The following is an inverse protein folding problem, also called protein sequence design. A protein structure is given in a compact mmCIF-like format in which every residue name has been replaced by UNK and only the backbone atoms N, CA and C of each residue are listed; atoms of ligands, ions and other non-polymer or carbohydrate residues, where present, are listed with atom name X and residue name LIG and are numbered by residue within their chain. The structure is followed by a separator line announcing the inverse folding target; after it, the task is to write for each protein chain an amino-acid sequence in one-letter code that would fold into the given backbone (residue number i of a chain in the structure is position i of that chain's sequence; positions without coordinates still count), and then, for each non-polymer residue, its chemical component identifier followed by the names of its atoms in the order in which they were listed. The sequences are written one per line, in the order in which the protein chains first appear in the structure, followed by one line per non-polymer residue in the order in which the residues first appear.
data_IF_190468457428
#
_entry.id   IF_190468457428
#
_cell.length_a   1.000
_cell.length_b   1.000
_cell.length_c   1.000
_cell.angle_alpha   90.00
_cell.angle_beta   90.00
_cell.angle_gamma   90.00
#
_symmetry.space_group_name_H-M   'P 1'
#
loop_
_entity.id
_entity.type
_entity.pdbx_description
1 polymer ?
#
# COMPACT_ATOMS: atom_id res chain seq x y z
N UNK A 1 -18.30 1.06 -9.43
CA UNK A 1 -16.54 0.94 -9.48
C UNK A 1 -15.85 2.06 -9.02
N UNK A 2 -15.29 1.79 -7.93
CA UNK A 2 -14.46 3.35 -7.47
C UNK A 2 -13.12 3.70 -7.89
N UNK A 3 -13.27 4.56 -7.99
CA UNK A 3 -12.30 5.40 -8.85
C UNK A 3 -10.82 4.94 -8.67
N UNK A 4 -10.50 4.28 -7.42
CA UNK A 4 -9.14 3.67 -6.58
C UNK A 4 -9.16 2.19 -7.78
N UNK A 5 -10.43 1.18 -7.49
CA UNK A 5 -10.59 -0.22 -8.09
C UNK A 5 -10.51 0.11 -9.35
N UNK A 6 -11.07 1.23 -10.16
CA UNK A 6 -10.58 1.70 -11.43
C UNK A 6 -9.18 2.28 -12.08
N UNK A 7 -8.46 2.61 -11.42
CA UNK A 7 -6.90 2.79 -11.44
C UNK A 7 -5.82 1.33 -10.86
N UNK A 8 -6.59 0.79 -10.34
CA UNK A 8 -6.05 -0.69 -9.68
C UNK A 8 -5.65 -1.55 -10.68
N UNK A 9 -7.38 -1.68 -11.60
CA UNK A 9 -8.02 -2.48 -12.33
C UNK A 9 -7.09 -2.39 -13.80
N UNK A 10 -6.45 -0.73 -14.30
CA UNK A 10 -6.27 -0.08 -15.45
C UNK A 10 -4.28 -0.37 -15.13
N UNK A 11 -3.87 -0.02 -13.90
CA UNK A 11 -2.66 -0.59 -13.41
C UNK A 11 -2.53 -2.28 -13.87
N UNK A 12 -3.09 -2.92 -13.03
CA UNK A 12 -2.62 -4.46 -13.24
C UNK A 12 -3.01 -4.45 -15.15
N UNK A 13 -3.86 -4.07 -16.08
CA UNK A 13 -3.89 -4.44 -17.06
C UNK A 13 -2.56 -4.10 -17.72
N UNK A 14 -2.37 -2.74 -17.51
CA UNK A 14 -0.51 -2.14 -17.88
C UNK A 14 0.41 -3.01 -17.71
N UNK A 15 0.48 -3.36 -16.59
CA UNK A 15 1.65 -4.49 -15.81
C UNK A 15 1.45 -5.37 -16.28
N UNK A 16 0.15 -6.68 -16.69
CA UNK A 16 -0.06 -8.28 -17.63
C UNK A 16 0.76 -7.77 -18.90
N UNK A 17 0.63 -6.64 -19.72
CA UNK A 17 0.40 -6.16 -21.17
C UNK A 17 1.90 -6.00 -20.85
N UNK A 18 3.26 -5.05 -20.19
CA UNK A 18 4.50 -4.84 -20.03
C UNK A 18 5.15 -5.13 -18.79
N UNK A 19 4.94 -6.61 -18.26
CA UNK A 19 5.47 -7.16 -17.39
C UNK A 19 6.62 -6.33 -16.74
N UNK A 20 7.84 -6.25 -17.67
CA UNK A 20 9.01 -5.56 -17.49
C UNK A 20 9.00 -3.81 -16.71
N UNK A 21 8.05 -3.85 -17.32
CA UNK A 21 8.23 -2.02 -16.76
C UNK A 21 8.47 -2.48 -15.32
N UNK A 22 7.24 -2.77 -14.54
CA UNK A 22 6.96 -2.81 -13.35
C UNK A 22 7.77 -3.22 -12.37
N UNK A 23 8.87 -4.57 -13.71
CA UNK A 23 9.84 -5.29 -12.86
C UNK A 23 11.19 -4.92 -12.80
N UNK A 24 11.52 -3.95 -13.69
CA UNK A 24 12.32 -2.58 -13.51
C UNK A 24 12.94 -1.63 -12.23
N UNK A 25 11.10 -1.36 -12.11
CA UNK A 25 10.81 -0.48 -11.32
C UNK A 25 10.87 -0.89 -9.86
N UNK A 26 10.29 -1.56 -9.67
CA UNK A 26 10.53 -2.59 -7.99
C UNK A 26 11.94 -3.01 -7.90
N UNK A 27 12.30 -3.79 -9.02
CA UNK A 27 13.48 -4.39 -8.90
C UNK A 27 14.67 -2.71 -8.32
N UNK A 28 14.55 -1.43 -8.83
CA UNK A 28 15.03 -0.49 -8.65
C UNK A 28 14.81 0.05 -7.49
N UNK A 29 13.38 -0.04 -7.13
CA UNK A 29 12.53 0.41 -5.57
C UNK A 29 13.66 -0.56 -4.48
N UNK A 30 13.59 -2.05 -4.63
CA UNK A 30 13.76 -2.50 -3.52
C UNK A 30 15.40 -2.51 -3.53
N UNK A 31 15.95 -2.39 -4.35
CA UNK A 31 18.00 -1.94 -4.52
C UNK A 31 17.99 -1.09 -3.74
N UNK A 32 17.31 -0.11 -3.11
CA UNK A 32 17.17 1.01 -2.36
C UNK A 32 17.33 0.44 -0.73
N UNK A 33 17.32 -0.79 -0.78
CA UNK A 33 17.17 -1.07 0.84
C UNK A 33 19.12 -1.81 0.67
N UNK A 34 19.91 -1.63 0.03
CA UNK A 34 21.19 -1.82 -0.39
C UNK A 34 21.57 -0.18 0.57
N UNK A 35 21.06 0.93 0.58
CA UNK A 35 21.73 2.24 0.80
C UNK A 35 20.84 2.25 2.75
N UNK A 36 19.66 2.16 2.57
CA UNK A 36 19.41 1.68 3.91
C UNK A 36 17.80 1.14 3.87
N UNK A 37 17.15 0.51 5.26
CA UNK A 37 16.44 0.18 5.70
C UNK A 37 15.00 0.54 5.36
N UNK A 38 15.16 2.22 5.47
CA UNK A 38 13.56 2.55 5.61
C UNK A 38 13.82 3.77 4.49
N UNK A 39 14.68 3.65 3.50
CA UNK A 39 14.96 4.91 2.10
C UNK A 39 14.37 3.92 1.20
N UNK A 40 14.00 2.63 1.05
CA UNK A 40 12.85 2.06 -0.01
C UNK A 40 11.40 2.32 -0.04
N UNK A 41 10.82 2.84 1.17
CA UNK A 41 9.56 3.08 1.70
C UNK A 41 9.27 4.85 0.62
N UNK A 42 10.25 5.38 1.27
CA UNK A 42 10.24 6.76 0.53
C UNK A 42 10.59 7.09 -0.75
N UNK A 43 11.49 6.04 -1.09
CA UNK A 43 11.39 5.87 -3.00
C UNK A 43 10.48 5.24 -3.58
N UNK A 44 9.39 4.47 -3.03
CA UNK A 44 8.22 4.05 -3.47
C UNK A 44 7.28 5.06 -3.91
N UNK A 45 7.32 5.94 -2.87
CA UNK A 45 6.62 7.13 -3.21
C UNK A 45 6.78 7.80 -4.40
N UNK A 46 8.13 7.96 -4.24
CA UNK A 46 8.73 8.54 -5.75
C UNK A 46 8.22 7.95 -6.86
N UNK A 47 9.12 7.14 -6.92
CA UNK A 47 9.30 5.82 -8.30
C UNK A 47 7.50 5.56 -8.74
N UNK A 48 6.53 5.16 -7.76
CA UNK A 48 5.74 4.60 -8.31
C UNK A 48 4.60 6.12 -8.72
N UNK A 49 4.59 7.41 -8.10
CA UNK A 49 4.26 8.38 -8.73
C UNK A 49 4.55 8.79 -10.13
N UNK A 50 5.82 8.94 -10.54
CA UNK A 50 6.62 8.47 -11.41
C UNK A 50 6.37 7.33 -12.57
N UNK A 51 6.06 5.87 -12.73
CA UNK A 51 5.98 5.26 -13.21
C UNK A 51 4.44 5.51 -14.02
N UNK A 52 3.09 6.33 -13.34
CA UNK A 52 1.91 6.14 -13.30
C UNK A 52 1.87 7.49 -14.16
N UNK A 53 2.88 8.79 -14.14
CA UNK A 53 3.33 9.92 -15.10
C UNK A 53 3.79 9.16 -16.42
N UNK A 54 4.70 8.28 -16.46
CA UNK A 54 5.31 7.83 -17.53
C UNK A 54 4.86 6.56 -18.44
N UNK A 55 3.99 6.08 -17.60
CA UNK A 55 3.53 4.46 -18.50
C UNK A 55 1.39 4.35 -18.28
N UNK A 56 0.90 5.68 -17.75
CA UNK A 56 -0.66 5.46 -17.86
C UNK A 56 -1.05 6.86 -18.21
N UNK A 57 -1.59 6.65 -19.57
CA UNK A 57 -2.12 8.20 -20.04
C UNK A 57 -3.38 8.29 -19.86
N UNK A 58 -3.67 7.92 -18.76
CA UNK A 58 -5.43 7.89 -18.78
C UNK A 58 -5.36 8.93 -16.60
N UNK A 59 -3.88 8.78 -16.38
CA UNK A 59 -3.79 9.07 -14.82
C UNK A 59 -2.32 9.69 -14.81
N UNK A 60 -2.73 10.98 -13.29
CA UNK A 60 -1.34 11.54 -13.06
C UNK A 60 -1.29 11.29 -11.87
N UNK A 61 0.19 11.37 -11.21
CA UNK A 61 0.46 11.19 -10.15
C UNK A 61 1.00 12.34 -9.13
N UNK A 62 1.00 12.67 -8.19
CA UNK A 62 1.88 13.91 -7.21
C UNK A 62 2.64 13.05 -5.97
N UNK A 63 3.64 12.84 -6.13
CA UNK A 63 4.08 12.77 -4.63
C UNK A 63 4.00 13.73 -4.17
N UNK A 64 3.33 13.59 -2.81
CA UNK A 64 2.62 14.76 -1.90
C UNK A 64 4.09 14.95 -0.59
N UNK A 65 5.05 13.87 -0.35
CA UNK A 65 6.01 14.62 0.76
C UNK A 65 5.80 15.01 1.96
N UNK A 66 6.66 15.20 2.69
CA UNK A 66 6.35 15.88 4.00
C UNK A 66 6.50 17.04 4.11
N UNK A 67 6.37 18.03 2.87
CA UNK A 67 6.33 19.19 3.78
C UNK A 67 4.73 19.76 3.10
N UNK A 68 4.37 19.54 2.40
CA UNK A 68 3.04 19.68 2.27
C UNK A 68 2.25 18.83 3.61
N UNK A 69 2.70 17.89 4.48
CA UNK A 69 1.96 17.76 5.45
C UNK A 69 1.31 18.44 6.61
N UNK A 70 1.80 19.52 6.86
CA UNK A 70 1.63 20.68 7.55
C UNK A 70 -0.30 20.90 7.22
N UNK A 71 -0.90 20.71 5.99
CA UNK A 71 -2.13 20.99 5.72
C UNK A 71 -2.96 19.90 5.35
N UNK A 72 -2.67 18.50 6.03
CA UNK A 72 -3.45 17.43 5.41
C UNK A 72 -4.53 17.30 6.53
N UNK A 73 -5.43 16.32 6.21
CA UNK A 73 -6.31 16.15 6.68
C UNK A 73 -6.58 14.48 6.64
N UNK A 74 -5.43 13.79 5.88
CA UNK A 74 -5.93 12.21 6.07
C UNK A 74 -3.62 12.27 5.62
N UNK A 75 -4.16 10.73 6.11
CA UNK A 75 -2.89 10.12 5.56
C UNK A 75 -2.64 9.78 4.39
N UNK A 76 -2.04 10.21 3.29
CA UNK A 76 -1.48 10.26 1.95
C UNK A 76 -0.38 10.37 1.51
N UNK A 77 0.08 9.65 0.90
CA UNK A 77 1.96 9.52 0.22
C UNK A 77 1.80 10.13 -0.84
N UNK A 78 0.84 9.81 -2.09
CA UNK A 78 0.34 10.09 -3.44
C UNK A 78 -0.90 10.55 -3.62
N UNK A 79 -1.05 11.32 -4.71
CA UNK A 79 -2.54 11.84 -5.02
C UNK A 79 -2.42 11.05 -6.79
N UNK A 80 -3.39 10.53 -7.01
CA UNK A 80 -3.89 9.83 -8.15
C UNK A 80 -4.51 10.88 -8.99
N UNK A 81 -4.67 11.42 -10.05
CA UNK A 81 -5.80 11.96 -10.78
C UNK A 81 -6.23 11.45 -11.77
N UNK A 82 -7.16 11.08 -12.29
CA UNK A 82 -7.83 10.90 -13.15
C UNK A 82 -7.99 11.51 -14.52
N UNK A 83 -6.67 11.71 -15.36
CA UNK A 83 -7.43 12.62 -16.64
C UNK A 83 -8.62 13.40 -17.26
N UNK A 84 -9.26 11.88 -17.35
CA UNK A 84 -10.86 12.28 -18.02
C UNK A 84 -11.42 12.65 -17.07
N UNK A 85 -11.26 12.14 -15.54
CA UNK A 85 -12.95 12.48 -14.76
C UNK A 85 -12.48 13.59 -14.14
N UNK A 86 -10.79 14.02 -14.13
CA UNK A 86 -10.84 14.95 -13.45
C UNK A 86 -10.55 14.17 -11.78
N UNK A 87 -10.97 13.24 -11.08
CA UNK A 87 -11.29 12.51 -9.72
C UNK A 87 -9.84 12.33 -9.36
N UNK A 88 -9.48 13.24 -8.28
CA UNK A 88 -8.33 12.81 -6.84
C UNK A 88 -8.62 11.36 -6.59
N UNK A 89 -7.54 10.97 -6.31
CA UNK A 89 -7.86 9.49 -5.41
C UNK A 89 -6.13 9.55 -4.60
N UNK A 90 -6.50 9.97 -3.26
CA UNK A 90 -5.63 9.98 -2.45
C UNK A 90 -5.32 8.83 -2.12
N UNK A 91 -4.08 7.88 -2.17
CA UNK A 91 -3.54 6.77 -1.87
C UNK A 91 -2.38 6.91 -0.88
N UNK A 92 -2.36 6.15 -0.07
CA UNK A 92 -1.07 5.32 0.96
C UNK A 92 -0.56 4.80 0.72
N UNK A 93 0.88 4.62 0.39
CA UNK A 93 2.03 3.44 -0.46
C UNK A 93 2.43 3.07 0.67
N UNK A 94 2.64 1.89 0.42
CA UNK A 94 3.24 1.15 1.60
C UNK A 94 3.95 0.10 1.28
N UNK A 95 5.82 0.00 1.52
CA UNK A 95 6.34 -0.65 1.36
C UNK A 95 6.84 -1.55 2.26
N UNK A 96 6.28 -2.90 2.06
CA UNK A 96 6.94 -3.69 3.73
C UNK A 96 7.25 -5.09 3.00
N UNK A 97 7.58 -5.97 4.23
CA UNK A 97 8.06 -7.27 4.06
C UNK A 97 6.74 -8.16 4.10
N UNK A 98 6.31 -9.34 3.78
CA UNK A 98 5.68 -10.65 3.97
C UNK A 98 5.33 -10.76 4.92
N UNK A 99 3.68 -10.11 5.73
CA UNK A 99 3.45 -9.83 6.92
C UNK A 99 2.17 -9.19 7.16
N UNK A 100 2.11 -8.86 8.20
CA UNK A 100 0.90 -7.69 8.76
C UNK A 100 1.24 -6.50 7.79
N UNK A 101 -0.19 -6.11 7.45
CA UNK A 101 -0.39 -5.02 6.24
C UNK A 101 -1.11 -3.85 7.58
N UNK A 102 -0.55 -2.68 7.85
CA UNK A 102 -1.54 -1.72 8.84
C UNK A 102 -2.40 -0.88 7.29
N UNK A 103 -3.57 -1.22 7.56
CA UNK A 103 -4.64 -0.57 6.73
C UNK A 103 -4.77 0.90 7.03
N UNK A 104 -4.56 1.05 8.38
CA UNK A 104 -4.70 2.68 8.59
C UNK A 104 -4.79 2.89 10.49
N UNK A 105 -4.57 4.02 11.08
CA UNK A 105 -3.56 4.59 12.23
C UNK A 105 -5.26 5.04 13.08
N UNK A 106 -5.45 4.45 13.78
CA UNK A 106 -6.85 4.63 15.04
C UNK A 106 -5.97 5.29 16.45
N UNK A 107 -5.56 6.77 15.77
CA UNK A 107 -5.23 7.55 16.73
C UNK A 107 -5.47 7.70 18.10
N UNK A 108 -7.17 7.72 17.79
CA UNK A 108 -8.44 7.95 19.07
C UNK A 108 -8.62 6.64 19.67
N UNK A 109 -8.26 5.67 19.24
CA UNK A 109 -8.85 4.03 19.67
C UNK A 109 -10.14 3.82 19.99
N UNK A 110 -10.79 4.82 18.69
CA UNK A 110 -12.26 4.73 18.08
C UNK A 110 -12.81 3.04 18.01
N UNK A 111 -12.40 2.65 17.07
CA UNK A 111 -12.57 1.43 16.50
C UNK A 111 -12.34 -0.05 18.27
N UNK A 112 -11.48 0.04 18.33
CA UNK A 112 -11.48 -0.74 19.68
C UNK A 112 -12.39 -0.46 20.72
N UNK A 113 -12.49 0.82 21.26
CA UNK A 113 -13.17 1.44 21.87
C UNK A 113 -14.94 0.80 21.69
N UNK A 114 -15.60 1.22 20.25
CA UNK A 114 -16.62 0.58 20.20
C UNK A 114 -16.78 -0.92 19.69
N UNK A 115 -15.45 -1.60 19.60
CA UNK A 115 -15.81 -3.14 19.88
C UNK A 115 -16.02 -3.74 21.03
N UNK A 116 -15.18 -3.14 21.81
CA UNK A 116 -14.84 -3.01 23.37
C UNK A 116 -16.46 -3.11 23.85
N UNK A 117 -17.36 -1.96 23.41
CA UNK A 117 -18.63 -2.01 24.02
C UNK A 117 -19.56 -3.16 23.58
N UNK A 118 -19.34 -3.35 22.36
CA UNK A 118 -19.83 -4.55 21.66
C UNK A 118 -19.74 -5.85 22.66
N UNK A 119 -19.23 -5.88 23.17
CA UNK A 119 -18.99 -7.11 24.02
C UNK A 119 -17.70 -8.13 23.02
N UNK A 120 -17.83 -9.45 24.06
CA UNK A 120 -15.76 -9.71 23.21
C UNK A 120 -16.63 -10.90 22.20
N UNK A 121 -17.93 -11.34 21.99
CA UNK A 121 -18.34 -12.21 20.45
C UNK A 121 -19.13 -11.23 20.01
N UNK A 122 -18.99 -11.03 18.76
CA UNK A 122 -19.92 -10.55 17.66
C UNK A 122 -20.60 -11.05 16.75
N UNK A 123 -22.04 -11.88 16.63
CA UNK A 123 -22.26 -12.51 15.40
C UNK A 123 -23.35 -11.81 15.05
N UNK A 124 -23.84 -12.74 13.62
CA UNK A 124 -25.19 -12.64 13.15
C UNK A 124 -24.76 -10.86 12.24
N UNK A 125 -25.60 -10.73 11.31
CA UNK A 125 -25.63 -9.85 10.33
C UNK A 125 -26.18 -8.48 10.68
N UNK A 126 -27.06 -8.23 11.20
CA UNK A 126 -27.62 -7.03 12.05
C UNK A 126 -26.55 -6.77 13.37
N UNK A 127 -25.61 -7.59 14.12
CA UNK A 127 -24.58 -7.12 14.87
C UNK A 127 -23.94 -6.15 14.19
N UNK A 128 -22.99 -6.82 13.19
CA UNK A 128 -21.54 -6.69 12.54
C UNK A 128 -22.11 -5.57 11.36
N UNK A 129 -23.00 -5.57 10.51
CA UNK A 129 -23.73 -4.32 9.94
C UNK A 129 -23.77 -2.87 10.88
N UNK A 130 -23.99 -3.05 12.18
CA UNK A 130 -24.18 -2.00 13.16
C UNK A 130 -22.87 -1.24 13.55
N UNK A 131 -21.80 -2.58 13.96
CA UNK A 131 -20.28 -1.81 13.89
C UNK A 131 -20.01 -1.17 12.71
N UNK A 132 -19.92 -2.07 11.81
CA UNK A 132 -19.14 -1.45 10.70
C UNK A 132 -19.98 0.12 10.04
N UNK A 133 -20.67 0.21 10.24
CA UNK A 133 -21.80 1.42 10.01
C UNK A 133 -21.30 2.71 10.98
N UNK A 134 -20.60 2.36 11.93
CA UNK A 134 -20.22 3.39 13.37
C UNK A 134 -19.23 4.45 12.70
N UNK A 135 -19.31 5.34 13.09
CA UNK A 135 -18.33 6.55 12.41
C UNK A 135 -16.90 6.43 12.86
N UNK A 136 -17.18 5.20 13.59
CA UNK A 136 -15.51 4.62 14.36
C UNK A 136 -14.82 4.28 13.37
N UNK A 137 -16.08 3.66 12.62
CA UNK A 137 -15.44 3.15 11.00
C UNK A 137 -15.18 3.79 9.64
N UNK A 138 -16.00 5.16 9.83
CA UNK A 138 -15.87 5.33 8.44
C UNK A 138 -14.72 6.11 8.07
N UNK A 139 -13.76 6.64 8.70
CA UNK A 139 -12.34 7.14 8.22
C UNK A 139 -11.87 5.79 7.22
N UNK A 140 -12.06 4.97 7.69
CA UNK A 140 -10.95 3.61 6.80
C UNK A 140 -11.99 3.19 5.35
N UNK A 141 -13.39 3.42 5.17
CA UNK A 141 -13.91 3.36 3.99
C UNK A 141 -13.04 3.93 2.88
N UNK A 142 -12.21 5.50 3.29
CA UNK A 142 -12.14 6.13 2.43
C UNK A 142 -9.96 6.08 2.11
N UNK A 143 -9.65 5.27 2.81
CA UNK A 143 -7.97 5.24 2.73
C UNK A 143 -7.93 4.17 1.89
N UNK A 144 -7.14 4.87 0.33
CA UNK A 144 -6.70 3.92 -0.47
C UNK A 144 -5.50 3.62 0.18
N UNK A 145 -5.33 2.04 -0.10
CA UNK A 145 -3.93 1.47 0.45
C UNK A 145 -3.07 0.80 -0.64
N UNK A 146 -1.66 1.30 -1.20
CA UNK A 146 -1.17 0.27 -2.54
C UNK A 146 -0.39 0.09 -2.04
N UNK A 147 -0.27 -1.24 -1.48
CA UNK A 147 0.94 -2.30 -0.81
C UNK A 147 1.91 -2.63 -1.57
N UNK A 148 2.79 -2.31 -1.15
CA UNK A 148 4.45 -3.12 -2.29
C UNK A 148 4.89 -3.98 -0.95
N UNK A 149 4.82 -5.36 -1.18
CA UNK A 149 5.57 -6.42 -0.64
C UNK A 149 6.31 -6.86 -1.21
N UNK A 150 7.37 -7.52 -0.13
CA UNK A 150 8.21 -8.39 -0.51
C UNK A 150 9.17 -9.45 0.18
N UNK A 151 9.48 -10.20 -0.44
CA UNK A 151 10.25 -11.49 -0.05
C UNK A 151 11.48 -11.50 -0.12
N UNK A 152 12.61 -10.64 1.16
CA UNK A 152 13.90 -10.13 1.02
C UNK A 152 14.70 -12.01 0.61
N UNK A 153 14.83 -12.88 1.35
CA UNK A 153 14.98 -14.16 0.86
C UNK A 153 15.40 -14.81 -0.19
N UNK A 154 13.72 -14.52 -0.63
CA UNK A 154 13.43 -14.78 -2.28
C UNK A 154 13.82 -14.38 -3.22
N UNK A 155 14.19 -12.74 -2.79
CA UNK A 155 13.99 -11.76 -4.30
C UNK A 155 13.01 -11.54 -4.70
N UNK A 156 11.61 -11.21 -4.09
CA UNK A 156 10.83 -11.19 -4.95
C UNK A 156 9.90 -9.98 -4.43
N UNK A 157 8.69 -9.79 -5.26
CA UNK A 157 7.98 -8.85 -4.78
C UNK A 157 6.74 -8.28 -5.58
N UNK A 158 5.57 -8.03 -5.10
CA UNK A 158 4.32 -8.42 -5.41
C UNK A 158 3.78 -6.87 -4.71
N UNK A 159 2.61 -6.02 -5.65
CA UNK A 159 1.31 -5.52 -5.36
C UNK A 159 0.17 -5.54 -4.79
N UNK A 160 0.07 -6.43 -3.78
CA UNK A 160 -1.09 -6.83 -3.40
C UNK A 160 -2.51 -5.79 -2.38
N UNK A 161 -3.26 -5.55 -3.16
CA UNK A 161 -4.39 -4.53 -2.67
C UNK A 161 -5.06 -5.56 -1.95
N UNK A 162 -6.07 -4.83 -0.48
CA UNK A 162 -6.85 -5.51 0.16
C UNK A 162 -8.28 -5.14 -0.38
N UNK A 163 -9.06 -5.70 -0.58
CA UNK A 163 -10.42 -5.55 -1.31
C UNK A 163 -11.14 -5.41 0.23
N UNK A 164 -11.10 -4.42 0.93
CA UNK A 164 -11.89 -3.91 1.92
C UNK A 164 -13.06 -4.05 2.07
N UNK A 165 -14.06 -3.56 1.05
CA UNK A 165 -15.66 -3.64 0.55
C UNK A 165 -15.93 -5.18 0.41
N UNK A 166 -15.25 -5.35 -0.27
CA UNK A 166 -15.46 -7.34 -0.74
C UNK A 166 -14.95 -7.77 0.82
N UNK A 167 -13.94 -7.73 1.43
CA UNK A 167 -13.94 -8.04 2.38
C UNK A 167 -15.26 -8.34 3.82
N UNK A 168 -15.34 -7.13 3.54
CA UNK A 168 -16.38 -6.46 5.06
C UNK A 168 -17.70 -7.46 4.92
N UNK A 169 -18.03 -7.14 3.42
CA UNK A 169 -19.28 -8.45 3.15
C UNK A 169 -19.05 -9.78 3.36
N UNK A 170 -18.04 -10.51 3.81
CA UNK A 170 -17.81 -11.41 3.85
C UNK A 170 -17.83 -11.73 5.74
N UNK A 171 -17.56 -10.88 6.15
CA UNK A 171 -17.17 -11.09 7.90
C UNK A 171 -19.13 -11.37 8.60
N UNK A 172 -18.85 -12.40 9.74
CA UNK A 172 -20.06 -13.20 9.94
C UNK A 172 -19.80 -13.35 11.36
N UNK A 173 -18.57 -13.08 12.07
CA UNK A 173 -18.02 -12.90 13.29
C UNK A 173 -16.85 -12.29 13.65
N UNK A 174 -16.91 -11.42 14.54
CA UNK A 174 -15.64 -10.87 15.31
C UNK A 174 -15.70 -11.01 16.61
N UNK A 175 -14.51 -11.34 17.00
CA UNK A 175 -14.05 -11.87 18.43
C UNK A 175 -12.93 -11.14 19.30
N UNK A 176 -12.85 -10.76 19.78
CA UNK A 176 -12.41 -10.33 20.98
C UNK A 176 -10.76 -11.78 21.44
N UNK A 177 -9.90 -11.54 20.78
CA UNK A 177 -8.65 -12.58 21.65
C UNK A 177 -7.79 -11.79 22.36
N UNK A 178 -7.74 -12.34 23.47
CA UNK A 178 -6.86 -12.09 24.34
C UNK A 178 -5.25 -12.08 23.97
N UNK A 179 -4.60 -11.89 25.22
CA UNK A 179 -3.03 -11.66 25.22
C UNK A 179 -2.48 -13.36 25.53
N UNK A 180 -1.90 -13.65 24.80
CA UNK A 180 -1.68 -14.81 25.07
C UNK A 180 -0.69 -15.54 23.66
N UNK A 181 0.29 -16.12 22.80
CA UNK A 181 0.77 -16.99 22.02
C UNK A 181 1.40 -16.28 21.29
N UNK A 182 2.19 -15.35 22.09
CA UNK A 182 3.17 -14.50 21.52
C UNK A 182 2.25 -13.01 21.40
N UNK A 183 1.55 -12.62 21.98
CA UNK A 183 0.50 -11.48 21.34
C UNK A 183 0.51 -10.70 22.87
N UNK A 184 1.26 -9.57 22.71
CA UNK A 184 1.02 -8.97 23.81
C UNK A 184 0.02 -7.85 23.71
N UNK A 185 -0.88 -7.85 22.94
CA UNK A 185 -1.70 -6.82 23.08
C UNK A 185 -3.20 -8.00 22.93
N UNK A 186 -4.40 -7.20 23.37
CA UNK A 186 -5.50 -7.76 22.82
C UNK A 186 -6.08 -7.28 21.79
N UNK A 187 -6.78 -8.10 20.68
CA UNK A 187 -6.95 -7.79 19.64
C UNK A 187 -8.56 -8.32 18.81
N UNK A 188 -9.10 -7.64 18.61
CA UNK A 188 -10.30 -8.51 17.31
C UNK A 188 -10.33 -8.38 16.46
N UNK A 189 -10.49 -9.75 16.32
CA UNK A 189 -10.68 -10.54 14.85
C UNK A 189 -11.53 -10.63 13.83
N UNK A 190 -11.56 -10.20 12.91
CA UNK A 190 -13.01 -10.64 11.99
C UNK A 190 -12.67 -11.47 10.98
N UNK A 191 -14.07 -12.78 11.17
CA UNK A 191 -13.81 -13.75 10.56
C UNK A 191 -15.05 -14.24 9.48
N UNK A 192 -14.43 -14.87 8.47
CA UNK A 192 -15.58 -14.99 7.52
C UNK A 192 -16.53 -16.16 7.88
N UNK A 193 -17.42 -16.80 7.28
CA UNK A 193 -18.13 -18.30 7.73
C UNK A 193 -17.91 -19.33 7.70
N UNK A 194 -16.40 -19.32 6.51
CA UNK A 194 -15.90 -20.32 6.84
C UNK A 194 -14.83 -20.72 7.82
N UNK A 195 -14.87 -19.26 8.91
CA UNK A 195 -14.06 -19.37 10.36
C UNK A 195 -12.34 -18.51 9.42
N UNK A 196 -12.39 -18.24 8.15
CA UNK A 196 -10.93 -17.58 7.72
C UNK A 196 -11.08 -16.27 8.61
N UNK A 197 -9.36 -16.27 8.39
CA UNK A 197 -9.06 -14.44 8.84
C UNK A 197 -9.61 -13.76 7.89
N UNK A 198 -10.12 -12.45 8.38
CA UNK A 198 -10.19 -11.38 7.17
C UNK A 198 -8.86 -10.44 7.49
N UNK A 199 -9.38 -9.52 8.71
CA UNK A 199 -8.56 -9.16 9.68
C UNK A 199 -8.47 -8.06 10.91
N UNK A 200 -8.02 -7.46 11.53
CA UNK A 200 -8.24 -7.21 12.57
C UNK A 200 -7.49 -5.64 13.24
N UNK A 201 -8.78 -4.99 14.39
CA UNK A 201 -8.57 -4.34 15.02
C UNK A 201 -7.41 -4.47 16.03
N UNK A 202 -6.40 -3.62 16.68
CA UNK A 202 -5.64 -3.50 16.97
C UNK A 202 -5.33 -2.28 18.00
N UNK A 203 -5.53 -2.49 19.58
CA UNK A 203 -5.23 -2.00 20.04
C UNK A 203 -4.15 -1.82 21.28
N UNK A 204 -2.80 -1.01 20.89
CA UNK A 204 -1.58 -1.41 21.62
C UNK A 204 -1.85 -0.20 22.95
N UNK A 205 -3.07 -0.07 23.74
CA UNK A 205 -3.27 1.29 25.18
C UNK A 205 -2.18 2.23 24.95
N UNK A 206 -2.24 3.29 26.22
CA UNK A 206 -1.67 4.54 25.96
C UNK A 206 -0.14 4.85 25.50
N UNK A 207 0.50 3.53 25.99
CA UNK A 207 2.29 3.38 25.39
C UNK A 207 2.43 3.07 24.24
N UNK A 208 1.68 2.32 23.32
CA UNK A 208 1.92 1.61 22.22
C UNK A 208 2.16 2.96 20.87
N UNK A 209 3.33 2.59 20.09
CA UNK A 209 3.58 2.92 18.96
C UNK A 209 2.28 3.28 18.26
N UNK A 210 2.57 4.10 16.87
CA UNK A 210 1.49 4.57 15.75
C UNK A 210 0.95 3.13 14.80
N UNK A 211 2.30 2.54 14.75
CA UNK A 211 2.56 0.84 14.08
C UNK A 211 1.81 -0.68 15.42
N UNK A 212 1.32 0.38 16.31
CA UNK A 212 0.24 -1.26 17.08
C UNK A 212 -0.93 -0.66 16.96
N UNK A 213 -1.54 0.09 16.51
CA UNK A 213 -2.96 0.80 16.57
C UNK A 213 -3.91 0.46 15.38
N UNK A 214 -4.76 0.22 15.25
CA UNK A 214 -6.01 0.64 14.60
C UNK A 214 -6.17 -0.78 13.51
N UNK A 215 -6.36 -0.45 12.01
CA UNK A 215 -7.32 -1.77 11.22
C UNK A 215 -5.90 -2.33 10.74
N UNK A 216 -5.46 -3.35 10.93
CA UNK A 216 -4.87 -4.58 10.27
C UNK A 216 -5.03 -5.69 9.80
N UNK A 217 -4.43 -5.95 8.58
CA UNK A 217 -4.87 -7.20 8.13
C UNK A 217 -3.42 -7.72 7.65
N UNK A 218 -3.55 -9.64 7.14
CA UNK A 218 -2.24 -10.50 7.11
C UNK A 218 -2.63 -11.06 5.59
N UNK A 219 -1.25 -10.47 5.00
CA UNK A 219 -1.18 -10.71 3.33
C UNK A 219 -1.27 -12.24 3.47
N UNK A 220 -0.90 -12.92 3.98
CA UNK A 220 -0.91 -14.86 4.13
C UNK A 220 -1.66 -15.29 4.49
N UNK A 221 -2.74 -14.74 5.88
CA UNK A 221 -3.76 -15.38 6.56
C UNK A 221 -5.22 -15.08 5.83
N UNK A 222 -4.86 -13.71 5.42
CA UNK A 222 -6.23 -12.85 4.91
C UNK A 222 -5.90 -12.96 3.11
N UNK A 223 -5.11 -13.49 2.41
CA UNK A 223 -4.82 -13.70 1.01
C UNK A 223 -5.94 -13.91 -0.16
N UNK A 224 -6.77 -14.65 0.09
CA UNK A 224 -8.45 -14.36 -0.21
C UNK A 224 -9.12 -13.11 -0.68
N UNK A 225 -8.80 -12.16 0.55
CA UNK A 225 -9.46 -10.81 0.34
C UNK A 225 -8.66 -9.71 -0.35
N UNK A 226 -6.82 -10.39 -1.16
CA UNK A 226 -5.83 -9.36 -1.74
C UNK A 226 -6.44 -9.49 -3.30
N UNK A 227 -5.97 -8.75 -3.85
CA UNK A 227 -5.88 -8.45 -5.37
C UNK A 227 -4.41 -8.60 -5.65
N UNK A 228 -3.55 -9.23 -6.41
CA UNK A 228 -2.27 -9.37 -6.96
C UNK A 228 -2.49 -8.35 -8.49
N UNK A 229 -1.83 -7.30 -8.15
CA UNK A 229 -2.28 -6.42 -9.40
C UNK A 229 -0.52 -6.62 -9.98
N UNK A 230 0.09 -7.53 -9.38
CA UNK A 230 1.83 -7.54 -10.55
C UNK A 230 1.13 -9.34 -10.82
N UNK A 231 0.38 -9.84 -10.72
CA UNK A 231 -0.92 -11.24 -10.81
C UNK A 231 0.14 -12.70 -10.42
N UNK A 232 1.03 -11.91 -9.41
CA UNK A 232 1.65 -13.22 -8.76
C UNK A 232 3.28 -12.20 -8.11
N UNK A 233 3.94 -12.87 -7.63
CA UNK A 233 5.55 -12.82 -7.45
C UNK A 233 5.90 -12.32 -8.27
N UNK A 234 6.78 -11.18 -8.66
CA UNK A 234 7.76 -11.07 -9.87
C UNK A 234 9.36 -10.97 -8.80
N UNK A 235 10.24 -11.72 -9.49
CA UNK A 235 11.53 -11.63 -9.33
C UNK A 235 12.02 -10.27 -8.91
N UNK A 236 13.05 -9.94 -8.14
CA UNK A 236 14.11 -8.59 -8.69
C UNK A 236 15.14 -8.96 -8.38
N UNK A 237 16.15 -8.31 -8.68
CA UNK A 237 17.56 -8.20 -8.95
C UNK A 237 17.63 -6.92 -8.29
N UNK A 238 19.13 -6.91 -7.45
CA UNK A 238 19.98 -5.66 -7.19
C UNK A 238 20.65 -4.66 -8.36
N UNK A 239 20.15 -3.58 -8.62
CA UNK A 239 20.87 -2.38 -9.20
C UNK A 239 22.11 -1.50 -8.61
N UNK A 240 23.23 -2.12 -8.60
CA UNK A 240 24.57 -1.85 -7.91
C UNK A 240 24.79 -0.61 -9.04
N UNK A 241 24.39 -0.34 -10.00
CA UNK A 241 24.47 0.48 -11.31
C UNK A 241 23.71 1.57 -10.47
N UNK A 242 22.85 1.68 -9.78
CA UNK A 242 22.02 2.68 -9.41
C UNK A 242 22.20 3.03 -8.16
N UNK A 243 22.85 2.38 -7.36
CA UNK A 243 23.47 2.44 -5.92
C UNK A 243 24.80 3.67 -6.45
N UNK A 244 25.20 3.33 -7.51
CA UNK A 244 26.36 4.14 -7.58
C UNK A 244 25.80 5.69 -8.38
N UNK A 245 24.81 5.79 -9.47
CA UNK A 245 24.15 7.02 -9.55
C UNK A 245 23.82 7.52 -8.37
N UNK A 246 23.32 7.05 -7.15
CA UNK A 246 22.91 7.65 -6.33
C UNK A 246 24.58 8.39 -5.42
N UNK A 247 25.31 7.91 -5.19
CA UNK A 247 26.81 7.89 -4.70
C UNK A 247 27.18 9.20 -5.15
N UNK A 248 27.03 9.53 -6.51
CA UNK A 248 27.75 10.45 -7.59
C UNK A 248 26.95 11.19 -7.40
N UNK A 249 25.39 11.41 -7.46
CA UNK A 249 24.69 12.38 -7.79
C UNK A 249 24.64 13.14 -6.22
N UNK A 250 24.56 12.82 -5.27
CA UNK A 250 24.63 13.16 -4.21
C UNK A 250 26.27 14.45 -3.87
N UNK A 251 27.17 14.24 -4.44
CA UNK A 251 28.27 14.51 -4.71
C UNK A 251 28.18 15.71 -6.10
N UNK A 252 27.32 15.90 -6.97
CA UNK A 252 27.10 16.69 -8.20
C UNK A 252 26.81 17.93 -8.00
N UNK A 253 26.86 18.52 -8.97
CA UNK A 253 26.25 20.12 -8.82
C UNK A 253 24.80 19.82 -9.90
N UNK A 254 24.17 20.67 -9.53
CA UNK A 254 22.68 20.95 -10.39
C UNK A 254 22.55 20.54 -11.72
N UNK A 255 23.97 21.03 -12.99
CA UNK A 255 24.56 21.12 -13.68
C UNK A 255 24.87 19.49 -14.08
N UNK A 256 25.66 19.02 -13.36
CA UNK A 256 25.37 17.45 -13.61
C UNK A 256 24.28 16.31 -13.47
N UNK A 257 23.20 16.76 -12.34
CA UNK A 257 22.00 16.23 -12.33
C UNK A 257 21.01 16.33 -14.08
N UNK A 258 21.11 17.80 -13.73
CA UNK A 258 20.39 18.09 -15.41
C UNK A 258 21.24 17.47 -16.67
N UNK A 259 21.73 17.05 -16.40
CA UNK A 259 22.75 16.02 -18.07
C UNK A 259 22.50 14.45 -17.99
N UNK A 260 22.66 14.31 -16.37
CA UNK A 260 22.32 12.97 -16.23
C UNK A 260 20.36 12.82 -16.16
N UNK A 261 19.75 13.78 -15.85
CA UNK A 261 18.24 13.27 -16.25
C UNK A 261 17.74 13.12 -17.69
N UNK A 262 18.91 13.96 -18.39
CA UNK A 262 18.64 13.92 -20.30
C UNK A 262 18.47 12.16 -20.45
N UNK A 263 19.79 11.65 -19.83
CA UNK A 263 19.87 10.63 -20.68
C UNK A 263 18.68 9.36 -19.98
N UNK A 264 18.73 9.53 -18.51
CA UNK A 264 17.51 8.90 -17.72
C UNK A 264 16.01 9.13 -18.77
N UNK A 265 16.15 10.38 -19.34
CA UNK A 265 14.30 10.43 -20.31
C UNK A 265 14.66 9.65 -21.17
N UNK A 266 15.82 9.79 -21.70
CA UNK A 266 16.04 8.96 -23.20
C UNK A 266 15.80 7.89 -23.09
N UNK A 267 16.55 7.00 -21.92
CA UNK A 267 16.54 5.86 -21.86
C UNK A 267 15.20 4.95 -21.35
N UNK A 268 13.78 5.91 -20.94
CA UNK A 268 12.33 5.85 -20.38
C UNK A 268 11.68 5.98 -21.62
N UNK A 269 12.15 7.01 -22.17
CA UNK A 269 11.07 6.81 -23.98
C UNK A 269 11.90 5.92 -25.01
N UNK A 270 12.67 5.08 -24.74
CA UNK A 270 13.05 4.26 -25.52
C UNK A 270 12.23 2.38 -25.10
N UNK A 271 11.98 2.82 -23.73
CA UNK A 271 10.73 2.01 -23.21
C UNK A 271 9.78 2.08 -23.71
N UNK A 272 9.31 3.35 -23.55
CA UNK A 272 8.10 3.23 -24.16
C UNK A 272 7.32 2.54 -24.89
N UNK A 273 8.56 3.16 -26.36
CA UNK A 273 8.44 2.45 -27.54
C UNK A 273 8.47 0.73 -27.77
N UNK A 274 9.58 0.03 -27.26
CA UNK A 274 9.28 -0.99 -27.05
C UNK A 274 7.88 -1.44 -26.61
N UNK A 275 7.39 -0.65 -25.36
CA UNK A 275 5.98 -1.06 -25.04
C UNK A 275 4.79 -0.54 -25.61
N UNK A 276 5.30 -0.31 -26.88
CA UNK A 276 3.90 0.62 -27.50
C UNK A 276 3.06 1.51 -27.04
N UNK A 277 3.37 1.76 -26.26
CA UNK A 277 3.18 3.37 -25.15
C UNK A 277 2.58 4.40 -26.20
N UNK A 278 3.76 4.73 -26.99
CA UNK A 278 3.90 6.22 -27.75
C UNK A 278 3.89 5.71 -29.18
#
# INVERSE_FOLDING_TARGET
MSPYKDFTRRLKLLISKNPHLITTTLSNIFTMRLIGNKTHGDLAEIAIAEFINQFMYDFKSLHVGKDLYRAKTKEQDITITNEITKTEIPVSLKAFGNGPLQLSTDKNSRMFSKLKAAGELIEGKAGISLILKDPAFADFSDINVLPLIYDEKKKQCNILVFDFSEAMKCVTRIVLEKKGKGRKHPVYRFYDDAGGYVCEVRYGGADANALQRGLWTHTKNGRRHFDSITEGWIGYSHNHVLVKVFSHALLSTSKGHEAALVKLKEDIEEQKKQSKLT
#
